data_IF_248349825089
#
_entry.id   IF_248349825089
#
_cell.length_a   1.000
_cell.length_b   1.000
_cell.length_c   1.000
_cell.angle_alpha   90.00
_cell.angle_beta   90.00
_cell.angle_gamma   90.00
#
_symmetry.space_group_name_H-M   'P 1'
#
loop_
_entity.id
_entity.type
_entity.pdbx_description
1 polymer ?
#
# COMPACT_ATOMS: atom_id res chain seq x y z
N UNK A 1 -3.60 -4.44 -20.52
CA UNK A 1 -4.43 -5.52 -19.87
C UNK A 1 -5.73 -4.36 -19.68
N UNK A 2 -6.94 -5.41 -21.17
CA UNK A 2 -8.27 -4.57 -21.14
C UNK A 2 -9.22 -4.66 -20.10
N UNK A 3 -9.60 -4.00 -19.11
CA UNK A 3 -10.51 -4.13 -18.01
C UNK A 3 -12.07 -4.10 -18.91
N UNK A 4 -12.32 -5.07 -19.36
CA UNK A 4 -13.66 -5.41 -20.11
C UNK A 4 -14.34 -4.92 -18.99
N UNK A 5 -15.02 -2.92 -18.94
CA UNK A 5 -16.35 -2.66 -18.54
C UNK A 5 -17.41 -3.86 -18.71
N UNK A 6 -17.48 -3.98 -17.49
CA UNK A 6 -19.93 -4.75 -17.81
C UNK A 6 -20.39 -3.92 -18.44
N UNK A 7 -19.99 -3.81 -19.46
CA UNK A 7 -21.04 -2.95 -20.52
C UNK A 7 -22.78 -3.98 -20.65
N UNK A 8 -22.56 -4.72 -20.04
CA UNK A 8 -24.07 -5.88 -19.77
C UNK A 8 -24.73 -5.74 -18.27
N UNK A 9 -24.25 -4.84 -17.12
CA UNK A 9 -24.90 -4.37 -16.15
C UNK A 9 -25.26 -2.93 -16.01
N UNK A 10 -27.09 -3.16 -16.34
CA UNK A 10 -27.52 -1.74 -16.51
C UNK A 10 -26.87 -1.09 -15.06
N UNK A 11 -27.03 0.08 -14.44
CA UNK A 11 -26.69 0.87 -13.37
C UNK A 11 -25.60 0.55 -12.84
N UNK A 12 -24.41 -0.67 -13.32
CA UNK A 12 -23.39 -0.26 -12.05
C UNK A 12 -22.54 1.01 -11.99
N UNK A 13 -22.14 1.37 -10.73
CA UNK A 13 -21.07 2.47 -10.46
C UNK A 13 -19.76 2.16 -11.32
N UNK A 14 -19.86 3.10 -12.29
CA UNK A 14 -18.46 3.40 -12.65
C UNK A 14 -17.73 4.26 -12.59
N UNK A 15 -16.18 4.45 -12.20
CA UNK A 15 -15.61 5.90 -12.12
C UNK A 15 -14.83 6.41 -13.12
N UNK A 16 -14.61 7.48 -13.55
CA UNK A 16 -14.10 7.72 -14.40
C UNK A 16 -13.04 7.39 -15.45
N UNK A 17 -12.37 7.14 -14.83
CA UNK A 17 -10.71 5.96 -14.76
C UNK A 17 -11.60 4.30 -15.32
N UNK A 18 -12.76 4.00 -14.95
CA UNK A 18 -12.97 3.13 -15.68
C UNK A 18 -13.44 1.89 -15.04
N UNK A 19 -12.80 1.94 -13.73
CA UNK A 19 -12.79 1.10 -12.50
C UNK A 19 -14.20 1.04 -11.63
N UNK A 20 -14.70 -0.16 -11.42
CA UNK A 20 -16.10 0.00 -10.54
C UNK A 20 -16.09 0.34 -9.44
N UNK A 21 -17.00 1.22 -9.09
CA UNK A 21 -17.26 2.03 -7.79
C UNK A 21 -17.95 0.88 -6.78
N UNK A 22 -16.84 0.83 -5.45
CA UNK A 22 -17.51 -0.32 -4.47
C UNK A 22 -17.25 0.48 -3.29
N UNK A 23 -17.78 -0.03 -1.78
CA UNK A 23 -17.40 0.15 -0.63
C UNK A 23 -15.82 -0.20 -0.27
N UNK A 24 -15.30 0.42 0.35
CA UNK A 24 -13.80 0.42 0.48
C UNK A 24 -13.33 -0.80 1.36
N UNK A 25 -14.58 -1.16 2.47
CA UNK A 25 -14.18 -2.28 3.54
C UNK A 25 -14.81 -3.57 3.21
N UNK A 26 -16.13 -3.17 2.18
CA UNK A 26 -17.09 -4.65 2.07
C UNK A 26 -16.83 -5.56 0.63
N UNK A 27 -16.45 -4.39 -0.43
CA UNK A 27 -16.07 -4.02 -1.61
C UNK A 27 -17.34 -4.56 -2.34
N UNK A 28 -18.44 -4.27 -1.98
CA UNK A 28 -19.56 -4.33 -2.70
C UNK A 28 -20.11 -3.17 -3.36
N UNK A 29 -20.80 -3.30 -4.38
CA UNK A 29 -20.68 -2.34 -5.68
C UNK A 29 -21.79 -1.88 -5.00
N UNK A 30 -22.78 -0.61 -5.84
CA UNK A 30 -23.94 0.25 -5.64
C UNK A 30 -25.07 -1.02 -5.82
N UNK A 31 -25.02 -2.13 -6.37
CA UNK A 31 -25.77 -3.50 -6.91
C UNK A 31 -25.60 -4.42 -5.43
N UNK A 32 -26.84 -4.22 -4.66
CA UNK A 32 -26.69 -5.29 -3.64
C UNK A 32 -26.61 -6.74 -4.18
N UNK A 33 -25.22 -7.59 -3.30
CA UNK A 33 -24.69 -8.99 -3.71
C UNK A 33 -24.07 -8.86 -5.12
N UNK A 34 -23.33 -7.87 -5.50
CA UNK A 34 -22.20 -7.54 -6.08
C UNK A 34 -21.13 -7.00 -5.68
N UNK A 35 -20.38 -8.02 -5.54
CA UNK A 35 -18.65 -7.76 -5.12
C UNK A 35 -17.89 -7.59 -6.17
N UNK A 36 -16.33 -6.54 -6.09
CA UNK A 36 -15.78 -6.58 -6.83
C UNK A 36 -14.10 -6.41 -6.15
N UNK A 37 -13.30 -7.23 -6.91
CA UNK A 37 -11.91 -6.96 -6.17
C UNK A 37 -11.13 -6.97 -6.93
N UNK A 38 -9.62 -6.95 -7.06
CA UNK A 38 -8.37 -6.79 -8.13
C UNK A 38 -8.13 -5.51 -8.75
N UNK A 39 -7.90 -5.41 -9.91
CA UNK A 39 -7.81 -4.71 -10.82
C UNK A 39 -8.75 -4.22 -11.65
N UNK A 40 -9.95 -4.64 -11.25
CA UNK A 40 -11.65 -4.14 -11.88
C UNK A 40 -11.99 -3.16 -10.75
N UNK A 41 -11.40 -3.16 -9.16
CA UNK A 41 -11.66 -2.35 -8.19
C UNK A 41 -10.93 -1.17 -7.84
N UNK A 42 -9.77 -0.83 -8.23
CA UNK A 42 -8.79 -0.21 -8.41
C UNK A 42 -7.86 -0.55 -9.38
N UNK A 43 -7.31 1.13 -10.43
CA UNK A 43 -6.09 0.55 -11.05
C UNK A 43 -5.10 -0.10 -10.98
N UNK A 44 -4.11 -0.41 -11.59
CA UNK A 44 -3.20 -1.46 -11.09
C UNK A 44 -2.35 -1.64 -10.09
N UNK A 45 -2.50 -2.18 -9.27
CA UNK A 45 -1.90 -2.65 -8.20
C UNK A 45 -0.73 -3.65 -7.75
N UNK A 46 -0.25 -3.66 -6.36
CA UNK A 46 1.06 -4.95 -6.69
C UNK A 46 -0.04 -6.13 -6.24
N UNK A 47 0.56 -7.05 -6.81
CA UNK A 47 -0.03 -8.93 -6.77
C UNK A 47 -0.66 -9.06 -5.34
N UNK A 48 0.04 -8.04 -4.34
CA UNK A 48 0.18 -8.87 -2.69
C UNK A 48 -1.18 -8.07 -2.66
N UNK A 49 -1.95 -6.80 -3.63
CA UNK A 49 -3.42 -5.99 -2.88
C UNK A 49 -4.58 -6.77 -3.48
N UNK A 50 -4.01 -7.17 -4.67
CA UNK A 50 -4.87 -7.78 -5.56
C UNK A 50 -5.25 -9.34 -4.57
N UNK A 51 -4.50 -9.84 -4.05
CA UNK A 51 -4.84 -11.12 -3.48
C UNK A 51 -5.61 -10.88 -2.10
N UNK A 52 -5.17 -9.58 -1.37
CA UNK A 52 -5.69 -8.90 -0.42
C UNK A 52 -6.83 -8.92 -0.49
N UNK A 53 -7.86 -7.85 -2.03
CA UNK A 53 -8.64 -7.47 -1.80
C UNK A 53 -9.77 -9.08 -2.06
N UNK A 54 -8.85 -9.99 -3.36
CA UNK A 54 -9.83 -11.06 -2.93
C UNK A 54 -10.00 -12.13 -1.91
N UNK A 55 -8.76 -12.10 -1.03
CA UNK A 55 -10.01 -12.40 0.58
C UNK A 55 -10.62 -11.40 1.24
N UNK A 56 -10.84 -10.56 0.60
CA UNK A 56 -11.42 -9.21 1.63
C UNK A 56 -13.30 -9.69 0.78
N UNK A 57 -13.23 -9.68 -0.34
CA UNK A 57 -14.33 -9.86 -0.96
C UNK A 57 -15.18 -11.46 -0.60
N UNK A 58 -14.11 -12.68 -0.81
CA UNK A 58 -14.51 -13.62 -0.52
C UNK A 58 -15.11 -13.65 1.16
N UNK A 59 -14.87 -12.79 2.41
CA UNK A 59 -15.35 -12.82 3.52
C UNK A 59 -16.88 -12.21 3.25
N UNK A 60 -16.63 -11.19 2.29
CA UNK A 60 -17.89 -10.71 2.66
C UNK A 60 -19.32 -11.11 1.36
N UNK A 61 -18.76 -11.87 0.31
CA UNK A 61 -19.79 -12.61 0.12
C UNK A 61 -20.11 -13.96 0.87
N UNK A 62 -19.10 -14.33 1.45
CA UNK A 62 -19.68 -15.38 2.69
C UNK A 62 -20.79 -15.27 3.44
N UNK A 63 -20.26 -13.86 4.67
CA UNK A 63 -21.13 -13.27 5.01
C UNK A 63 -22.78 -13.00 4.59
N UNK A 64 -22.51 -12.15 3.27
CA UNK A 64 -23.96 -11.61 2.77
C UNK A 64 -24.71 -13.20 2.27
N UNK A 65 -24.09 -14.04 1.71
CA UNK A 65 -25.17 -15.46 1.52
C UNK A 65 -25.29 -16.00 3.38
N UNK A 66 -24.93 -15.69 4.14
CA UNK A 66 -25.32 -15.94 5.66
C UNK A 66 -26.24 -15.10 6.27
N UNK A 67 -26.50 -13.84 5.55
CA UNK A 67 -27.37 -12.82 6.33
C UNK A 67 -26.63 -12.26 7.90
N UNK A 68 -25.00 -12.29 7.50
CA UNK A 68 -24.36 -11.50 8.56
C UNK A 68 -24.00 -10.18 8.01
N UNK A 69 -23.85 -9.55 9.33
CA UNK A 69 -23.36 -8.52 9.00
C UNK A 69 -22.04 -7.80 8.37
N UNK A 70 -22.22 -7.35 6.86
CA UNK A 70 -20.97 -7.67 6.03
C UNK A 70 -19.62 -7.07 6.59
N UNK A 71 -19.78 -5.85 7.40
CA UNK A 71 -19.07 -4.79 7.99
C UNK A 71 -18.41 -4.86 8.80
N UNK A 72 -18.75 -6.39 10.07
CA UNK A 72 -18.55 -6.41 11.34
C UNK A 72 -17.21 -6.79 10.94
N UNK A 73 -16.11 -5.84 11.99
CA UNK A 73 -14.63 -5.70 12.27
C UNK A 73 -13.85 -5.91 11.04
N UNK A 74 -14.38 -5.20 9.98
CA UNK A 74 -13.44 -4.30 8.71
C UNK A 74 -12.94 -3.26 9.03
N UNK A 75 -13.11 -2.52 10.51
CA UNK A 75 -12.82 -1.28 10.73
C UNK A 75 -11.41 -1.75 11.27
N UNK A 76 -10.38 -1.71 10.76
CA UNK A 76 -8.86 -1.84 11.94
C UNK A 76 -8.71 0.06 12.12
N UNK A 77 -8.63 0.51 13.58
CA UNK A 77 -8.47 1.00 14.08
C UNK A 77 -6.69 0.93 14.51
N UNK A 78 -5.95 2.03 13.67
CA UNK A 78 -4.78 2.03 13.99
C UNK A 78 -4.17 3.44 14.77
N UNK A 79 -3.78 2.25 16.45
CA UNK A 79 -3.63 3.76 17.28
C UNK A 79 -2.65 3.71 16.76
N UNK A 80 -2.15 5.17 16.34
CA UNK A 80 -0.82 5.41 16.22
C UNK A 80 -0.22 6.22 17.51
N UNK A 81 1.14 5.76 18.32
CA UNK A 81 1.60 6.70 19.21
C UNK A 81 1.98 7.65 19.06
N UNK A 82 1.99 8.68 19.69
CA UNK A 82 2.83 9.89 19.38
C UNK A 82 4.15 9.68 20.16
N UNK A 83 5.20 10.00 19.31
CA UNK A 83 6.14 9.77 20.00
C UNK A 83 7.26 11.03 18.85
N UNK A 84 7.68 11.81 19.39
CA UNK A 84 8.65 12.92 19.68
C UNK A 84 10.16 12.58 19.68
N UNK A 85 10.95 12.33 18.60
CA UNK A 85 12.45 12.06 19.52
C UNK A 85 13.57 13.10 19.91
N UNK A 86 13.60 12.95 21.04
CA UNK A 86 14.44 13.86 21.60
C UNK A 86 15.98 13.51 21.77
N UNK A 87 16.70 14.61 21.39
CA UNK A 87 18.42 14.62 21.78
C UNK A 87 18.64 13.90 20.60
N UNK A 88 18.27 13.73 19.61
CA UNK A 88 18.76 12.98 18.12
C UNK A 88 20.14 13.74 17.68
N UNK A 89 21.11 13.76 17.59
CA UNK A 89 22.11 14.33 17.07
C UNK A 89 21.64 14.04 15.62
N UNK A 90 21.81 15.27 14.97
CA UNK A 90 22.34 14.93 13.40
C UNK A 90 23.67 14.46 12.65
N UNK A 91 23.31 12.99 12.25
CA UNK A 91 24.50 12.86 11.78
C UNK A 91 24.14 12.44 9.76
N UNK A 92 25.28 12.66 9.04
CA UNK A 92 25.07 12.73 8.04
C UNK A 92 25.12 11.03 7.30
N UNK A 93 24.16 10.64 6.60
CA UNK A 93 24.39 9.59 6.51
C UNK A 93 25.38 8.95 5.76
N UNK A 94 25.90 7.40 5.93
CA UNK A 94 26.76 6.89 4.83
C UNK A 94 26.28 6.46 3.90
N UNK A 95 27.62 6.84 2.66
CA UNK A 95 27.47 6.30 1.15
C UNK A 95 27.66 5.49 1.25
N UNK A 96 27.25 4.57 0.37
CA UNK A 96 26.70 3.37 -0.05
C UNK A 96 27.96 3.09 -1.72
N UNK A 97 28.79 2.29 -1.39
CA UNK A 97 29.61 2.41 -2.36
C UNK A 97 28.98 1.72 -3.69
N UNK A 98 29.45 2.24 -4.56
CA UNK A 98 28.26 1.73 -5.53
C UNK A 98 29.87 1.74 -7.26
N UNK A 99 28.74 0.75 -7.97
CA UNK A 99 29.85 0.65 -9.24
C UNK A 99 29.67 1.89 -9.87
N UNK A 100 31.02 2.41 -10.57
CA UNK A 100 30.84 2.99 -11.87
C UNK A 100 29.93 2.61 -12.73
N UNK A 101 29.42 4.15 -13.15
CA UNK A 101 28.53 4.08 -14.60
C UNK A 101 28.68 3.43 -15.45
N UNK A 102 30.14 3.63 -15.93
CA UNK A 102 30.91 2.75 -17.01
C UNK A 102 30.88 1.33 -16.87
N UNK A 103 30.70 0.75 -15.38
CA UNK A 103 31.01 -1.10 -15.16
C UNK A 103 29.42 -1.24 -14.77
N UNK A 104 28.77 -0.66 -14.74
CA UNK A 104 26.96 -1.07 -14.62
C UNK A 104 26.45 -1.14 -16.53
N UNK A 105 26.94 -0.69 -17.28
CA UNK A 105 26.23 -0.80 -18.28
C UNK A 105 26.41 -2.19 -18.84
N UNK A 106 27.77 -3.16 -18.32
CA UNK A 106 28.32 -4.07 -18.91
C UNK A 106 28.43 -5.43 -18.11
N UNK A 107 27.74 -5.11 -17.49
CA UNK A 107 28.06 -6.58 -16.31
C UNK A 107 26.83 -6.52 -15.21
N UNK A 108 26.88 -7.73 -14.53
CA UNK A 108 25.49 -8.26 -14.18
C UNK A 108 26.22 -8.40 -12.34
N UNK A 109 27.30 -7.62 -11.94
CA UNK A 109 27.52 -7.50 -10.65
C UNK A 109 26.78 -6.99 -10.00
N UNK A 110 26.81 -7.14 -8.61
CA UNK A 110 25.73 -6.18 -7.89
C UNK A 110 26.02 -4.43 -7.93
N UNK A 111 25.08 -3.77 -8.24
CA UNK A 111 25.62 -2.52 -8.27
C UNK A 111 25.78 -1.22 -7.10
N UNK A 112 25.58 -2.04 -5.91
CA UNK A 112 25.62 -1.56 -4.42
C UNK A 112 26.16 -2.53 -3.83
N UNK A 113 27.43 -2.23 -3.61
CA UNK A 113 28.73 -3.08 -2.95
C UNK A 113 28.20 -3.32 -1.60
N UNK A 114 26.86 -2.26 -0.94
CA UNK A 114 26.82 -2.73 0.73
C UNK A 114 27.54 -1.46 1.24
N UNK A 115 27.50 -1.91 2.44
CA UNK A 115 28.69 -1.11 3.67
C UNK A 115 29.49 -1.95 4.82
N UNK A 116 30.54 -1.39 4.66
CA UNK A 116 31.44 -1.59 5.72
C UNK A 116 30.87 -2.15 7.01
N UNK A 117 31.53 -2.80 7.94
CA UNK A 117 31.06 -3.30 9.20
C UNK A 117 30.77 -2.14 10.28
N UNK A 118 31.95 -1.35 9.82
CA UNK A 118 32.03 0.25 10.56
C UNK A 118 31.15 1.50 9.58
N UNK A 119 31.10 1.02 8.33
CA UNK A 119 29.53 1.87 7.81
C UNK A 119 28.19 1.65 8.20
N UNK A 120 28.11 0.31 8.73
CA UNK A 120 26.94 -0.47 9.04
C UNK A 120 26.14 0.28 10.37
N UNK A 121 27.59 -0.28 11.42
CA UNK A 121 27.29 0.19 12.99
C UNK A 121 27.04 1.91 12.77
N UNK A 122 27.40 2.34 12.07
CA UNK A 122 27.22 4.15 12.26
C UNK A 122 25.81 4.39 11.35
N UNK A 123 25.91 3.80 10.47
CA UNK A 123 24.66 4.30 9.52
C UNK A 123 22.77 3.53 10.66
N UNK A 124 23.26 2.14 10.96
CA UNK A 124 22.27 1.59 12.26
C UNK A 124 22.03 2.57 13.27
N UNK A 125 23.65 3.20 13.81
CA UNK A 125 22.98 4.25 14.72
C UNK A 125 22.71 5.17 14.54
N UNK A 126 22.39 5.70 13.34
CA UNK A 126 21.78 6.99 12.97
C UNK A 126 20.29 6.77 12.32
N UNK A 127 20.00 5.39 12.06
CA UNK A 127 18.67 4.80 11.75
C UNK A 127 17.50 4.69 13.18
N UNK A 128 18.09 5.38 14.49
CA UNK A 128 17.05 5.19 15.62
C UNK A 128 16.39 6.49 15.14
N UNK A 129 16.00 7.11 14.19
CA UNK A 129 15.06 8.13 13.51
C UNK A 129 13.93 7.91 12.54
N UNK A 130 12.67 6.90 13.63
CA UNK A 130 11.87 6.36 13.06
C UNK A 130 11.20 8.03 12.34
N UNK A 131 11.32 7.43 11.08
CA UNK A 131 10.50 7.86 9.79
C UNK A 131 9.17 6.85 9.62
N UNK A 132 8.51 6.75 10.43
CA UNK A 132 6.82 6.33 10.87
C UNK A 132 5.89 7.18 11.15
N UNK A 133 6.33 8.31 11.36
CA UNK A 133 4.74 9.28 11.67
C UNK A 133 4.01 9.71 10.45
N UNK A 134 3.71 8.82 9.88
CA UNK A 134 2.11 9.45 9.23
C UNK A 134 1.52 10.56 10.10
N UNK A 135 2.09 11.73 10.23
CA UNK A 135 0.81 12.60 11.26
C UNK A 135 0.12 12.69 9.56
N UNK A 136 -1.20 12.42 10.33
CA UNK A 136 -2.33 12.93 9.92
C UNK A 136 -2.33 14.39 9.97
N UNK A 137 -1.66 14.75 8.56
CA UNK A 137 -1.99 16.60 8.33
C UNK A 137 -3.48 16.72 8.82
N UNK A 138 -3.17 17.14 10.16
CA UNK A 138 -3.95 18.43 10.47
C UNK A 138 -3.36 19.90 10.92
N UNK A 139 -3.53 19.91 9.59
CA UNK A 139 -2.59 21.28 8.70
C UNK A 139 -2.88 21.37 7.62
N UNK A 140 -4.45 22.63 7.48
CA UNK A 140 -4.30 22.99 6.01
C UNK A 140 -3.73 24.57 6.95
N UNK A 141 -2.52 24.30 5.16
CA UNK A 141 -1.71 26.00 5.44
C UNK A 141 -2.45 26.58 4.54
N UNK A 142 -2.74 27.92 5.60
CA UNK A 142 -3.06 29.12 4.93
C UNK A 142 -1.70 29.81 4.03
#
# INVERSE_FOLDING_TARGET
MICLLPKGVPDLDVSPMGHVVKDPFTLETNISGIFVGGDASYSPRSVVKAVAFGKDAAISIDRYLKGEDIKAGRFQKWNSIEFEPQNVKLADRQQMQRLSIAERRNSFKEIDSGFSEQQAKLEAGRCFRIYGTQGQGSGIRE
#
